data_IF_424960574643
#
_entry.id   IF_424960574643
#
_cell.length_a   1.000
_cell.length_b   1.000
_cell.length_c   1.000
_cell.angle_alpha   90.00
_cell.angle_beta   90.00
_cell.angle_gamma   90.00
#
_symmetry.space_group_name_H-M   'P 1'
#
loop_
_entity.id
_entity.type
_entity.pdbx_description
1 polymer ?
#
# COMPACT_ATOMS: atom_id res chain seq x y z
N UNK A 1 18.45 24.08 -7.99
CA UNK A 1 17.40 24.08 -6.96
C UNK A 1 16.23 23.93 -7.94
N UNK A 2 15.46 22.56 -7.97
CA UNK A 2 14.00 21.89 -8.70
C UNK A 2 13.17 22.28 -8.16
N UNK A 3 12.82 22.84 -8.27
CA UNK A 3 10.59 23.38 -7.73
C UNK A 3 9.88 21.82 -8.58
N UNK A 4 8.92 21.18 -8.08
CA UNK A 4 8.00 20.72 -8.39
C UNK A 4 7.01 20.07 -6.88
N UNK A 5 6.76 20.95 -6.39
CA UNK A 5 5.84 20.61 -5.20
C UNK A 5 4.51 21.44 -6.03
N UNK A 6 3.97 20.84 -6.75
CA UNK A 6 2.93 20.94 -7.80
C UNK A 6 2.42 19.70 -8.10
N UNK A 7 1.64 19.33 -6.79
CA UNK A 7 0.26 17.85 -7.12
C UNK A 7 -0.83 18.75 -6.66
N UNK A 8 -2.27 18.92 -6.51
CA UNK A 8 -3.17 19.20 -6.35
C UNK A 8 -3.85 18.83 -5.85
N UNK A 9 -3.13 17.40 -5.43
CA UNK A 9 -4.42 16.34 -4.44
C UNK A 9 -3.99 16.43 -2.99
N UNK A 10 -2.62 17.40 -2.67
CA UNK A 10 -2.42 17.08 -1.41
C UNK A 10 -2.37 18.55 0.07
N UNK A 11 -3.42 19.31 -1.13
CA UNK A 11 -3.56 20.70 0.05
C UNK A 11 -4.96 20.71 0.64
N UNK A 12 -5.82 20.09 0.11
CA UNK A 12 -6.97 19.91 0.25
C UNK A 12 -7.96 19.49 1.97
N UNK A 13 -6.77 18.75 2.62
CA UNK A 13 -7.44 18.23 3.71
C UNK A 13 -6.85 19.01 4.56
N UNK A 14 -6.43 20.17 4.85
CA UNK A 14 -6.23 21.09 6.04
C UNK A 14 -7.54 21.75 6.48
N UNK A 15 -8.63 21.56 5.81
CA UNK A 15 -9.53 22.54 5.74
C UNK A 15 -10.98 21.35 6.52
N UNK A 16 -11.02 19.81 6.94
CA UNK A 16 -11.91 19.21 7.77
C UNK A 16 -11.38 19.26 8.86
N UNK A 17 -11.20 20.04 9.73
CA UNK A 17 -10.52 19.98 11.24
C UNK A 17 -11.45 20.03 12.33
N UNK A 18 -12.58 20.61 12.33
CA UNK A 18 -13.53 20.63 13.38
C UNK A 18 -15.00 20.02 13.37
N UNK A 19 -15.48 19.58 12.32
CA UNK A 19 -16.91 18.79 13.08
C UNK A 19 -16.99 16.88 13.11
N UNK A 20 -16.43 16.50 13.76
CA UNK A 20 -16.94 15.24 14.29
C UNK A 20 -15.58 14.64 15.43
N UNK A 21 -15.91 14.36 16.88
CA UNK A 21 -14.71 14.13 17.90
C UNK A 21 -15.28 12.36 17.90
N UNK A 22 -16.14 12.10 17.36
CA UNK A 22 -17.10 10.56 17.49
C UNK A 22 -17.18 9.79 16.11
N UNK A 23 -16.53 10.47 14.90
CA UNK A 23 -16.37 9.34 14.38
C UNK A 23 -14.72 9.02 13.81
N UNK A 24 -14.52 8.63 15.18
CA UNK A 24 -12.85 8.07 15.39
C UNK A 24 -11.86 7.03 14.90
N UNK A 25 -11.35 6.79 13.77
CA UNK A 25 -10.41 6.27 14.02
C UNK A 25 -9.87 4.74 14.39
N UNK A 26 -10.45 3.86 13.50
CA UNK A 26 -9.63 2.59 12.96
C UNK A 26 -9.00 2.27 11.59
N UNK A 27 -7.84 2.37 11.02
CA UNK A 27 -6.19 2.49 11.88
C UNK A 27 -5.34 2.99 11.22
N UNK A 28 -4.49 3.91 12.15
CA UNK A 28 -3.41 4.07 11.86
C UNK A 28 -2.42 3.84 13.26
N UNK A 29 -1.90 3.37 13.27
CA UNK A 29 -1.47 3.17 14.61
C UNK A 29 0.09 3.82 14.64
N UNK A 30 -0.64 4.99 15.00
CA UNK A 30 1.25 5.88 15.80
C UNK A 30 0.32 6.42 17.30
N UNK A 31 1.31 5.49 18.33
CA UNK A 31 1.43 5.97 19.56
C UNK A 31 1.14 5.09 20.15
N UNK A 32 1.34 3.72 21.07
CA UNK A 32 1.07 3.60 22.33
C UNK A 32 2.65 3.53 22.91
N UNK A 33 2.98 4.31 23.77
CA UNK A 33 3.70 4.32 24.32
C UNK A 33 3.17 3.62 25.54
N UNK A 34 3.87 2.24 25.69
CA UNK A 34 3.62 1.37 27.31
C UNK A 34 3.92 0.18 26.52
N UNK A 35 5.26 -0.30 27.43
CA UNK A 35 6.48 -1.71 27.32
C UNK A 35 5.80 -3.03 26.41
N UNK A 36 5.99 -2.65 25.31
CA UNK A 36 6.51 -4.06 24.74
C UNK A 36 7.52 -4.12 23.48
N UNK A 37 8.90 -4.65 23.89
CA UNK A 37 10.03 -3.83 22.94
C UNK A 37 9.23 -5.23 21.60
N UNK A 38 8.43 -4.94 20.93
CA UNK A 38 8.21 -5.85 19.79
C UNK A 38 8.15 -4.79 18.82
N UNK A 39 9.45 -4.18 18.31
CA UNK A 39 9.90 -3.42 17.18
C UNK A 39 9.68 -4.19 16.24
N UNK A 40 8.50 -4.42 15.54
CA UNK A 40 7.99 -4.99 14.82
C UNK A 40 8.45 -4.51 13.54
N UNK A 41 9.79 -5.09 12.92
CA UNK A 41 10.39 -4.66 11.62
C UNK A 41 10.07 -4.99 10.57
N UNK A 42 9.00 -4.36 9.34
CA UNK A 42 9.26 -5.16 8.62
C UNK A 42 10.06 -5.18 7.17
N UNK A 43 11.49 -4.87 7.50
CA UNK A 43 12.40 -5.23 7.15
C UNK A 43 12.62 -6.61 6.61
N UNK A 44 12.76 -7.10 4.99
CA UNK A 44 13.00 -8.12 4.96
C UNK A 44 11.85 -9.49 4.45
N UNK A 45 10.34 -8.44 5.26
CA UNK A 45 9.43 -9.44 4.95
C UNK A 45 8.83 -9.56 3.51
N UNK A 46 7.84 -10.32 2.88
CA UNK A 46 6.90 -10.16 2.23
C UNK A 46 5.01 -9.65 2.50
N UNK A 47 4.93 -8.61 1.79
CA UNK A 47 3.75 -8.23 1.83
C UNK A 47 2.89 -8.22 0.73
N UNK A 48 1.70 -8.97 1.13
CA UNK A 48 0.30 -8.50 -0.18
C UNK A 48 -0.62 -7.69 0.21
N UNK A 49 -0.59 -6.60 -0.82
CA UNK A 49 -1.30 -5.76 -0.85
C UNK A 49 -2.92 -5.68 -1.68
N UNK A 50 -4.08 -6.16 -1.01
CA UNK A 50 -5.15 -5.85 -1.92
C UNK A 50 -5.58 -4.84 -2.57
N UNK A 51 -6.58 -4.82 -3.76
CA UNK A 51 -6.51 -3.28 -4.51
C UNK A 51 -5.00 -2.49 -4.72
N UNK A 52 -4.19 -3.08 -4.91
CA UNK A 52 -2.43 -2.37 -4.67
C UNK A 52 -2.36 -1.90 -5.97
N UNK A 53 -3.21 -1.68 -6.80
CA UNK A 53 -3.16 -0.70 -8.14
C UNK A 53 -3.17 0.88 -8.15
N UNK A 54 -3.63 1.09 -7.46
CA UNK A 54 -4.44 2.56 -7.30
C UNK A 54 -4.45 3.09 -5.93
N UNK A 55 -4.73 4.47 -5.59
CA UNK A 55 -5.34 4.82 -4.01
C UNK A 55 -4.74 4.77 -3.03
N UNK A 56 -5.24 4.22 -2.06
CA UNK A 56 -4.56 3.67 -1.08
C UNK A 56 -3.82 2.45 -0.59
N UNK A 57 -4.62 1.33 -1.59
CA UNK A 57 -3.72 0.12 -1.87
C UNK A 57 -2.43 0.74 -2.20
N UNK A 58 -2.02 1.30 -3.51
CA UNK A 58 -1.10 1.80 -3.95
C UNK A 58 0.35 2.94 -2.84
N UNK A 59 -0.59 3.92 -2.45
CA UNK A 59 0.46 4.41 -1.59
C UNK A 59 0.37 3.42 -0.34
N UNK A 60 0.28 2.59 0.09
CA UNK A 60 0.60 1.25 1.35
C UNK A 60 1.57 0.33 0.78
N UNK A 61 1.35 0.03 -0.31
CA UNK A 61 2.39 -0.34 -1.06
C UNK A 61 3.86 0.30 -0.82
N UNK A 62 3.97 1.25 -1.55
CA UNK A 62 4.85 2.23 -1.44
C UNK A 62 5.71 2.80 -0.01
N UNK A 63 4.68 2.62 0.55
CA UNK A 63 5.30 2.96 1.96
C UNK A 63 5.86 1.78 3.08
N UNK A 64 5.35 0.35 2.39
CA UNK A 64 5.98 -1.02 3.02
C UNK A 64 7.40 -0.89 2.66
N UNK A 65 7.38 -0.55 0.85
CA UNK A 65 8.91 -0.48 -0.02
C UNK A 65 9.76 0.37 0.68
N UNK A 66 9.18 1.81 1.22
CA UNK A 66 10.14 2.64 2.17
C UNK A 66 10.89 1.50 3.13
N UNK A 67 10.08 0.85 3.61
CA UNK A 67 10.40 0.28 5.40
C UNK A 67 11.00 -0.86 4.75
N UNK A 68 11.84 -0.92 3.55
CA UNK A 68 12.77 -1.88 2.84
C UNK A 68 12.24 -3.49 3.21
N UNK A 69 10.79 -3.23 3.02
CA UNK A 69 10.04 -4.98 2.29
C UNK A 69 10.69 -5.42 1.29
N UNK A 70 10.55 -6.62 1.59
CA UNK A 70 11.82 -7.69 0.78
C UNK A 70 11.57 -7.96 -0.44
N UNK A 71 9.54 -7.84 -0.15
CA UNK A 71 9.20 -8.03 -1.59
C UNK A 71 7.53 -7.43 -1.16
N UNK A 72 7.08 -6.85 -2.09
CA UNK A 72 5.26 -6.36 -2.16
C UNK A 72 4.62 -6.81 -3.24
N UNK A 73 3.48 -7.64 -2.91
CA UNK A 73 2.98 -8.24 -4.14
C UNK A 73 1.38 -7.54 -4.08
N UNK A 74 1.55 -6.74 -5.15
CA UNK A 74 0.05 -6.05 -5.70
C UNK A 74 -1.12 -6.94 -6.02
N UNK A 75 -1.99 -6.27 -6.18
CA UNK A 75 -3.85 -7.05 -6.84
C UNK A 75 -4.14 -6.44 -7.48
N UNK A 76 -5.28 -6.45 -8.04
CA UNK A 76 -6.32 -5.70 -8.64
C UNK A 76 -6.95 -6.36 -10.02
N UNK A 77 -8.17 -5.59 -10.58
CA UNK A 77 -8.91 -5.79 -11.39
C UNK A 77 -7.97 -5.94 -13.25
N UNK A 78 -7.55 -4.53 -12.88
CA UNK A 78 -7.12 -4.08 -14.16
C UNK A 78 -5.70 -4.37 -14.36
N UNK A 79 -4.87 -5.13 -15.49
CA UNK A 79 -3.89 -6.22 -16.10
C UNK A 79 -3.22 -4.86 -16.35
N UNK A 80 -3.55 -3.77 -17.03
CA UNK A 80 -2.60 -2.65 -17.71
C UNK A 80 -2.10 -1.72 -16.73
N UNK A 81 -3.64 -1.71 -16.16
CA UNK A 81 -2.55 -0.22 -14.76
C UNK A 81 -1.88 -1.45 -13.90
N UNK A 82 -2.67 -2.24 -13.25
CA UNK A 82 -1.47 -3.41 -12.28
C UNK A 82 0.21 -3.09 -12.54
N UNK A 83 -0.10 -3.84 -14.27
CA UNK A 83 1.33 -3.87 -14.83
C UNK A 83 2.63 -2.35 -14.66
N UNK A 84 1.68 -1.17 -14.75
CA UNK A 84 2.15 -0.09 -15.00
C UNK A 84 2.69 0.04 -13.13
N UNK A 85 1.69 0.00 -12.42
CA UNK A 85 2.39 0.42 -10.73
C UNK A 85 3.29 -0.12 -10.17
N UNK A 86 3.46 -1.55 -10.94
CA UNK A 86 4.30 -2.66 -10.29
C UNK A 86 5.76 -2.30 -11.17
N UNK A 87 5.40 -1.92 -12.12
CA UNK A 87 6.90 -1.00 -12.81
C UNK A 87 7.44 0.09 -12.81
N UNK A 88 6.40 0.98 -12.39
CA UNK A 88 6.62 2.02 -11.43
C UNK A 88 7.59 2.11 -10.21
N UNK A 89 6.96 1.28 -9.18
CA UNK A 89 7.28 1.16 -7.79
C UNK A 89 8.57 0.06 -7.88
N UNK A 90 8.95 -0.89 -9.22
CA UNK A 90 9.94 -1.68 -9.34
C UNK A 90 11.37 -0.68 -9.73
N UNK A 91 10.81 0.39 -10.71
CA UNK A 91 11.73 1.49 -11.11
C UNK A 91 12.37 2.60 -9.62
N UNK A 92 11.57 2.65 -9.24
CA UNK A 92 11.88 3.10 -7.42
C UNK A 92 12.87 1.98 -6.42
N UNK A 93 12.33 1.09 -6.14
CA UNK A 93 12.96 0.48 -5.31
C UNK A 93 14.06 -0.65 -5.38
N UNK A 94 13.89 -1.11 -6.83
CA UNK A 94 15.04 -2.07 -7.40
C UNK A 94 14.08 -2.95 -8.21
N UNK A 95 15.06 -3.84 -9.17
CA UNK A 95 14.08 -4.80 -9.83
C UNK A 95 13.75 -6.12 -9.22
N UNK A 96 12.01 -6.36 -9.53
CA UNK A 96 11.86 -7.64 -9.02
C UNK A 96 10.98 -7.22 -7.11
N UNK A 97 11.03 -6.16 -7.04
CA UNK A 97 10.58 -5.34 -5.63
C UNK A 97 8.90 -6.13 -5.54
N UNK A 98 8.22 -5.59 -6.72
CA UNK A 98 7.10 -5.65 -6.84
C UNK A 98 6.70 -6.84 -7.53
N UNK A 99 5.58 -7.67 -7.22
CA UNK A 99 5.09 -8.33 -8.49
C UNK A 99 3.40 -8.09 -8.37
N UNK A 100 2.92 -8.12 -9.55
CA UNK A 100 1.58 -7.70 -10.05
C UNK A 100 0.92 -9.11 -9.90
N UNK A 101 -0.46 -9.70 -9.58
CA UNK A 101 -1.38 -10.11 -9.81
C UNK A 101 -3.13 -10.00 -10.13
N UNK A 102 -3.18 -10.30 -11.19
CA UNK A 102 -4.71 -9.91 -11.73
C UNK A 102 -5.51 -10.64 -10.63
N UNK A 103 -6.42 -10.18 -10.35
CA UNK A 103 -7.70 -10.36 -8.96
C UNK A 103 -8.75 -10.05 -9.28
N UNK A 104 -10.03 -10.92 -9.42
CA UNK A 104 -11.41 -10.06 -9.44
C UNK A 104 -11.65 -10.99 -8.02
N UNK A 105 -11.87 -9.43 -6.94
CA UNK A 105 -12.42 -9.69 -5.52
C UNK A 105 -13.95 -10.16 -5.97
N UNK A 106 -15.00 -10.12 -6.55
CA UNK A 106 -16.22 -10.48 -6.77
C UNK A 106 -16.49 -11.98 -7.08
N UNK A 107 -15.34 -12.44 -7.18
CA UNK A 107 -15.41 -14.04 -7.17
C UNK A 107 -14.94 -14.75 -5.89
N UNK A 108 -15.69 -15.69 -4.98
CA UNK A 108 -14.79 -15.60 -3.68
C UNK A 108 -14.15 -17.42 -4.02
N UNK A 109 -14.30 -17.87 -4.86
CA UNK A 109 -13.44 -19.02 -5.51
C UNK A 109 -12.10 -18.98 -6.11
N UNK A 110 -12.07 -17.69 -6.50
CA UNK A 110 -10.70 -17.51 -7.52
C UNK A 110 -10.01 -16.77 -6.58
N UNK A 111 -10.28 -16.23 -5.41
CA UNK A 111 -9.25 -15.74 -4.30
C UNK A 111 -8.81 -16.55 -3.58
N UNK A 112 -9.35 -18.20 -2.90
CA UNK A 112 -9.10 -19.31 -2.93
C UNK A 112 -7.82 -19.57 -3.21
N UNK A 113 -8.39 -19.99 -5.00
CA UNK A 113 -7.25 -21.06 -5.70
C UNK A 113 -5.75 -19.57 -5.96
N UNK A 114 -5.97 -18.88 -5.82
CA UNK A 114 -5.19 -17.71 -6.12
C UNK A 114 -4.16 -17.44 -5.16
N UNK A 115 -4.29 -17.30 -3.91
CA UNK A 115 -4.20 -17.29 -2.86
C UNK A 115 -3.14 -18.66 -2.01
N UNK A 116 -3.95 -19.56 -1.99
CA UNK A 116 -3.69 -20.93 -1.30
C UNK A 116 -3.64 -21.93 -2.21
N UNK A 117 -3.21 -21.79 -3.54
CA UNK A 117 -2.60 -22.71 -4.45
C UNK A 117 -1.10 -22.28 -4.97
N UNK A 118 -0.37 -20.87 -4.15
CA UNK A 118 1.39 -20.93 -4.77
C UNK A 118 1.97 -21.41 -3.64
#
# INVERSE_FOLDING_TARGET
MLNLINCPVFKFHICILIILPCYYRKSYTTSSTLSCPIQHSIEGKCALVVDGTSGVGHAFANELLKRNAAKVIITGLNIIKGTESANELNKIYGKKKVKYYQMNFSNPLEIKSNILSK
#
